data_IF_323481884433
#
_entry.id   IF_323481884433
#
_cell.length_a   1.000
_cell.length_b   1.000
_cell.length_c   1.000
_cell.angle_alpha   90.00
_cell.angle_beta   90.00
_cell.angle_gamma   90.00
#
_symmetry.space_group_name_H-M   'P 1'
#
loop_
_entity.id
_entity.type
_entity.pdbx_description
1 polymer ?
#
# COMPACT_ATOMS: atom_id res chain seq x y z
N UNK A 1 -15.49 18.20 31.17
CA UNK A 1 -14.79 19.35 30.03
C UNK A 1 -13.68 18.61 28.97
N UNK A 2 -14.11 18.27 28.05
CA UNK A 2 -13.03 17.38 27.37
C UNK A 2 -12.36 18.23 26.35
N UNK A 3 -11.21 18.81 26.75
CA UNK A 3 -10.03 19.45 25.58
C UNK A 3 -9.85 18.89 24.57
N UNK A 4 -10.69 19.41 23.25
CA UNK A 4 -10.40 19.13 21.98
C UNK A 4 -8.89 19.87 21.31
N UNK A 5 -8.01 18.63 21.58
CA UNK A 5 -6.36 19.16 21.39
C UNK A 5 -6.58 19.63 19.87
N UNK A 6 -6.62 21.26 19.26
CA UNK A 6 -6.93 21.23 18.46
C UNK A 6 -5.17 21.21 17.93
N UNK A 7 -4.85 20.28 17.21
CA UNK A 7 -3.47 20.17 16.61
C UNK A 7 -3.42 20.78 15.46
N UNK A 8 -2.18 21.48 15.50
CA UNK A 8 -1.73 22.51 14.06
C UNK A 8 -1.15 21.79 13.21
N UNK A 9 -1.58 21.99 12.01
CA UNK A 9 -1.05 21.41 10.49
C UNK A 9 0.71 21.77 10.54
N UNK A 10 1.29 20.98 11.00
CA UNK A 10 2.64 21.26 10.65
C UNK A 10 2.70 20.75 9.26
N UNK A 11 2.74 21.74 8.39
CA UNK A 11 3.56 21.23 6.96
C UNK A 11 5.70 21.22 6.56
N UNK A 12 5.57 19.88 7.17
CA UNK A 12 7.23 19.49 7.24
C UNK A 12 7.51 19.55 5.48
N UNK A 13 8.02 20.36 4.87
CA UNK A 13 8.58 20.44 3.59
C UNK A 13 9.71 19.66 3.25
N UNK A 14 9.98 18.65 3.04
CA UNK A 14 11.27 17.87 3.01
C UNK A 14 11.80 17.89 1.86
N UNK A 15 12.79 19.07 1.36
CA UNK A 15 13.80 18.98 0.57
C UNK A 15 15.12 18.31 0.24
N UNK A 16 14.90 16.73 -0.48
CA UNK A 16 16.17 16.13 -0.65
C UNK A 16 16.83 17.03 -1.50
N UNK A 17 17.57 17.40 -1.71
CA UNK A 17 18.25 17.54 -2.41
C UNK A 17 19.33 16.73 -3.01
N UNK A 18 19.27 15.65 -3.91
CA UNK A 18 20.39 15.17 -4.28
C UNK A 18 21.17 15.86 -6.03
N UNK A 19 22.37 16.32 -5.67
CA UNK A 19 22.95 16.84 -6.89
C UNK A 19 23.04 16.33 -8.22
N UNK A 20 22.84 16.54 -9.51
CA UNK A 20 23.35 16.69 -10.58
C UNK A 20 22.44 16.82 -11.87
N UNK A 21 22.40 17.81 -12.23
CA UNK A 21 22.26 18.76 -13.56
C UNK A 21 21.40 17.64 -14.30
N UNK A 22 19.73 17.66 -13.93
CA UNK A 22 18.75 17.69 -15.14
C UNK A 22 17.61 18.37 -14.46
N UNK A 23 16.54 19.29 -15.11
CA UNK A 23 15.70 19.87 -14.48
C UNK A 23 14.95 18.83 -14.07
N UNK A 24 15.07 18.11 -12.93
CA UNK A 24 14.15 16.98 -12.52
C UNK A 24 12.86 17.56 -11.81
N UNK A 25 11.35 17.00 -12.70
CA UNK A 25 10.53 17.16 -12.31
C UNK A 25 10.26 16.95 -10.62
N UNK A 26 10.83 16.69 -9.59
CA UNK A 26 10.68 16.71 -8.51
C UNK A 26 9.14 17.11 -7.85
N UNK A 27 8.68 15.89 -7.72
CA UNK A 27 7.20 15.90 -7.18
C UNK A 27 7.58 16.35 -5.39
N UNK A 28 6.66 17.36 -4.87
CA UNK A 28 6.50 17.85 -4.00
C UNK A 28 5.24 17.19 -3.37
N UNK A 29 5.43 16.63 -1.88
CA UNK A 29 4.31 15.54 -1.30
C UNK A 29 4.00 16.80 0.19
N UNK A 30 3.16 16.33 0.02
CA UNK A 30 2.19 17.23 1.57
C UNK A 30 1.82 16.13 2.77
N UNK A 31 1.98 16.21 3.56
CA UNK A 31 1.54 15.24 4.96
C UNK A 31 -0.39 15.59 5.04
N UNK A 32 -0.69 14.52 5.66
CA UNK A 32 -1.92 14.27 6.19
C UNK A 32 -1.35 13.20 7.65
N UNK A 33 -1.66 13.82 8.39
CA UNK A 33 -0.90 13.17 10.06
C UNK A 33 -2.68 13.43 10.59
N UNK A 34 -2.71 12.05 11.23
CA UNK A 34 -4.07 12.19 12.13
C UNK A 34 -3.59 10.84 13.61
N UNK A 35 -3.33 11.33 14.57
CA UNK A 35 -3.26 10.75 15.33
C UNK A 35 -4.08 10.90 17.14
N UNK A 36 -4.66 9.38 17.21
CA UNK A 36 -5.72 9.89 18.76
C UNK A 36 -5.44 8.22 19.50
N UNK A 37 -4.88 8.78 20.89
CA UNK A 37 -4.13 7.57 21.23
C UNK A 37 -5.21 7.62 22.73
N UNK A 38 -6.80 7.16 23.12
CA UNK A 38 -7.16 7.46 23.71
C UNK A 38 -6.57 6.68 25.19
N UNK A 39 -5.99 5.77 24.79
CA UNK A 39 -5.03 4.85 25.92
C UNK A 39 -3.42 5.61 26.58
N UNK A 40 -3.39 6.78 26.28
CA UNK A 40 -2.24 7.50 26.52
C UNK A 40 -2.34 8.24 27.79
N UNK A 41 -2.97 8.38 28.42
CA UNK A 41 -3.10 8.91 29.38
C UNK A 41 -4.03 8.48 30.50
N UNK A 42 -4.58 7.28 30.08
CA UNK A 42 -5.87 6.68 31.07
C UNK A 42 -5.27 5.35 31.07
N UNK A 43 -5.68 4.80 32.95
CA UNK A 43 -5.99 3.57 32.42
C UNK A 43 -7.10 2.79 31.77
N UNK A 44 -7.95 3.25 31.32
CA UNK A 44 -8.93 2.97 29.96
C UNK A 44 -8.65 2.18 29.15
N UNK A 45 -9.07 0.54 29.07
CA UNK A 45 -8.22 -0.09 27.69
C UNK A 45 -9.77 -0.08 26.92
N UNK A 46 -10.56 0.70 26.69
CA UNK A 46 -11.53 0.49 26.01
C UNK A 46 -11.62 2.03 25.04
N UNK A 47 -11.36 1.76 23.61
CA UNK A 47 -11.95 2.23 22.52
C UNK A 47 -10.72 2.13 21.43
N UNK A 48 -11.04 2.76 20.64
CA UNK A 48 -10.20 2.66 19.10
C UNK A 48 -9.44 3.99 19.04
N UNK A 49 -8.22 3.41 18.81
CA UNK A 49 -6.77 4.29 18.64
C UNK A 49 -6.55 4.34 17.01
N UNK A 50 -6.59 5.73 16.69
CA UNK A 50 -5.27 5.48 15.46
C UNK A 50 -4.55 6.51 15.43
N UNK A 51 -3.62 5.98 13.66
CA UNK A 51 -2.53 6.01 13.33
C UNK A 51 -2.38 6.24 12.03
N UNK A 52 -2.55 7.71 11.44
CA UNK A 52 -2.99 7.50 9.92
C UNK A 52 -1.44 8.56 9.52
N UNK A 53 -0.78 8.10 8.43
CA UNK A 53 0.11 8.70 7.98
C UNK A 53 -0.15 8.84 6.53
N UNK A 54 -0.55 9.95 5.65
CA UNK A 54 -0.63 9.82 4.27
C UNK A 54 0.28 10.72 3.62
N UNK A 55 0.72 10.63 2.58
CA UNK A 55 1.64 11.11 1.90
C UNK A 55 1.25 11.76 -0.02
N UNK A 56 0.61 12.62 0.05
CA UNK A 56 0.03 13.02 -1.37
C UNK A 56 1.07 13.97 -2.15
N UNK A 57 0.79 13.91 -3.24
CA UNK A 57 1.07 15.28 -4.37
C UNK A 57 0.66 16.67 -3.95
N UNK A 58 1.41 17.52 -3.63
CA UNK A 58 0.96 18.89 -3.41
C UNK A 58 0.84 19.23 -4.70
N UNK A 59 -0.93 19.53 -5.19
CA UNK A 59 -0.91 19.88 -6.29
C UNK A 59 -0.99 21.78 -6.62
N UNK A 60 -0.91 22.31 -5.37
CA UNK A 60 -0.88 23.88 -5.36
C UNK A 60 0.84 24.54 -5.76
N UNK A 61 1.74 22.85 -5.79
CA UNK A 61 2.79 22.98 -6.69
C UNK A 61 3.01 22.54 -7.89
N UNK A 62 2.59 21.71 -8.11
CA UNK A 62 2.01 21.85 -9.47
C UNK A 62 1.87 22.37 -10.99
N UNK A 63 2.57 22.51 -11.31
CA UNK A 63 1.80 23.46 -13.19
C UNK A 63 0.61 23.29 -13.55
N UNK A 64 0.12 23.60 -14.22
CA UNK A 64 -0.86 23.24 -15.18
C UNK A 64 -0.99 21.72 -15.88
N UNK A 65 -0.13 21.61 -16.50
CA UNK A 65 0.06 20.87 -17.07
C UNK A 65 0.53 19.32 -16.44
N UNK A 66 0.81 19.45 -14.94
CA UNK A 66 0.67 18.28 -13.91
C UNK A 66 -0.19 18.17 -13.14
N UNK A 67 -1.27 19.10 -12.88
CA UNK A 67 -2.12 19.32 -11.76
C UNK A 67 -3.39 18.06 -12.00
N UNK A 68 -3.51 17.75 -13.16
CA UNK A 68 -4.88 16.79 -13.66
C UNK A 68 -4.18 15.56 -13.33
N UNK A 69 -2.92 15.19 -13.39
CA UNK A 69 -1.91 14.07 -13.53
C UNK A 69 -1.83 14.03 -11.79
N UNK A 70 -1.49 14.76 -11.17
CA UNK A 70 -1.22 14.34 -9.89
C UNK A 70 -2.81 14.35 -9.52
N UNK A 71 -3.56 15.16 -9.58
CA UNK A 71 -5.47 14.76 -8.88
C UNK A 71 -5.24 13.53 -9.34
N UNK A 72 -5.58 12.84 -10.68
CA UNK A 72 -5.53 11.41 -10.91
C UNK A 72 -4.68 10.30 -10.15
N UNK A 73 -3.85 10.56 -10.10
CA UNK A 73 -3.38 9.38 -8.74
C UNK A 73 -3.37 9.90 -7.41
N UNK A 74 -4.12 10.90 -7.30
CA UNK A 74 -4.10 11.09 -5.61
C UNK A 74 -5.28 10.93 -5.45
N UNK A 75 -6.92 10.87 -6.74
CA UNK A 75 -7.99 9.96 -6.72
C UNK A 75 -7.79 8.52 -6.71
N UNK A 76 -6.69 7.59 -7.25
CA UNK A 76 -6.92 6.51 -7.55
C UNK A 76 -6.43 5.97 -6.03
N UNK A 77 -4.77 6.84 -5.57
CA UNK A 77 -4.71 6.55 -3.96
C UNK A 77 -5.92 6.64 -2.85
N UNK A 78 -6.30 7.23 -2.67
CA UNK A 78 -7.04 7.15 -1.47
C UNK A 78 -8.76 6.80 -1.84
N UNK A 79 -9.43 6.30 -3.26
CA UNK A 79 -10.30 6.10 -2.91
C UNK A 79 -9.58 4.56 -3.16
N UNK A 80 -8.67 3.95 -3.40
CA UNK A 80 -8.29 2.24 -3.16
C UNK A 80 -7.76 2.42 -1.11
N UNK A 81 -7.22 3.58 -0.60
CA UNK A 81 -6.96 3.42 0.57
C UNK A 81 -8.39 3.46 1.65
N UNK A 82 -9.28 4.75 1.33
CA UNK A 82 -10.47 5.38 2.22
C UNK A 82 -11.67 5.24 0.99
N UNK A 83 -11.89 4.09 0.91
CA UNK A 83 -13.09 3.48 -0.05
C UNK A 83 -13.85 2.99 1.05
N UNK A 84 -15.21 3.17 1.08
CA UNK A 84 -15.97 3.73 0.49
C UNK A 84 -16.29 5.81 1.39
N UNK A 85 -15.12 5.63 2.27
CA UNK A 85 -15.26 7.59 2.96
C UNK A 85 -14.62 8.16 1.96
N UNK A 86 -13.64 8.05 0.60
CA UNK A 86 -13.26 8.47 -0.34
C UNK A 86 -13.99 8.80 -1.45
N UNK A 87 -14.76 10.12 -1.97
CA UNK A 87 -15.58 10.48 -3.25
C UNK A 87 -15.17 11.49 -3.75
N UNK A 88 -13.52 11.95 -4.01
CA UNK A 88 -13.44 13.22 -4.91
C UNK A 88 -13.80 14.59 -3.34
N UNK A 89 -13.88 14.11 -2.17
CA UNK A 89 -13.70 15.11 -0.87
C UNK A 89 -11.88 15.53 -0.95
N UNK A 90 -11.90 16.27 -0.14
CA UNK A 90 -10.34 17.31 0.37
C UNK A 90 -9.77 16.01 1.51
N UNK A 91 -8.66 15.44 1.57
CA UNK A 91 -7.90 14.07 2.03
C UNK A 91 -8.12 14.25 3.68
N UNK A 92 -8.13 15.48 4.10
CA UNK A 92 -8.37 15.52 5.66
C UNK A 92 -9.93 15.10 6.06
N UNK A 93 -10.74 15.47 5.46
CA UNK A 93 -12.44 15.25 5.73
C UNK A 93 -12.52 14.12 5.06
N UNK A 94 -11.96 12.83 4.42
CA UNK A 94 -12.02 11.85 4.02
C UNK A 94 -11.35 10.64 5.22
N UNK A 95 -10.29 11.32 5.54
CA UNK A 95 -9.56 10.91 6.50
C UNK A 95 -10.58 10.69 8.36
N UNK A 96 -11.14 12.28 8.41
CA UNK A 96 -12.02 12.40 9.13
C UNK A 96 -13.06 11.21 9.23
N UNK A 97 -13.74 11.37 8.58
CA UNK A 97 -15.52 10.74 7.96
C UNK A 97 -15.06 8.84 7.90
N UNK A 98 -13.77 8.62 7.37
CA UNK A 98 -13.24 6.98 8.01
C UNK A 98 -12.94 6.70 9.81
N UNK A 99 -12.66 7.81 10.35
CA UNK A 99 -12.41 7.84 11.43
C UNK A 99 -13.76 7.52 12.73
N UNK A 100 -13.83 8.55 12.02
CA UNK A 100 -15.79 8.59 12.67
C UNK A 100 -16.91 7.37 12.37
N UNK A 101 -16.48 6.61 11.35
CA UNK A 101 -17.07 5.22 11.23
C UNK A 101 -16.54 4.12 11.93
N UNK A 102 -15.31 3.85 12.14
CA UNK A 102 -14.69 3.10 12.89
C UNK A 102 -15.35 3.29 14.17
N UNK A 103 -15.42 4.96 14.48
CA UNK A 103 -15.41 4.63 16.11
C UNK A 103 -16.87 4.65 16.12
N UNK A 104 -18.00 4.75 15.30
CA UNK A 104 -19.52 4.42 15.14
C UNK A 104 -19.52 2.98 14.73
N UNK A 105 -18.82 2.36 14.66
CA UNK A 105 -18.93 0.67 14.43
C UNK A 105 -18.33 0.33 16.16
N UNK A 106 -17.58 0.84 16.29
CA UNK A 106 -16.91 0.25 17.85
C UNK A 106 -17.78 0.85 18.88
N UNK A 107 -18.81 1.88 18.50
CA UNK A 107 -19.79 1.91 19.63
C UNK A 107 -20.58 0.90 19.69
N UNK A 108 -21.10 0.86 18.80
CA UNK A 108 -22.35 -0.06 18.06
C UNK A 108 -22.40 -1.63 18.64
N UNK A 109 -20.79 -2.28 18.13
CA UNK A 109 -19.93 -3.13 18.62
C UNK A 109 -20.42 -3.07 20.43
N UNK A 110 -19.47 -2.31 20.75
CA UNK A 110 -19.68 -2.37 22.44
C UNK A 110 -21.14 -2.22 23.21
N UNK A 111 -22.12 -2.03 22.97
CA UNK A 111 -23.05 -1.66 23.07
C UNK A 111 -24.07 -3.29 23.46
N UNK A 112 -23.69 -4.35 22.31
CA UNK A 112 -23.80 -5.38 22.17
C UNK A 112 -23.22 -6.19 23.27
N UNK A 113 -22.28 -6.21 23.37
CA UNK A 113 -21.12 -7.07 24.07
C UNK A 113 -20.73 -6.32 25.60
N UNK A 114 -21.33 -6.54 26.63
CA UNK A 114 -20.92 -6.34 28.01
C UNK A 114 -19.46 -6.42 28.15
N UNK A 115 -18.23 -5.51 27.88
CA UNK A 115 -16.89 -5.71 28.72
C UNK A 115 -16.96 -6.15 29.77
N UNK A 116 -17.36 -5.96 30.61
CA UNK A 116 -17.71 -6.52 32.04
C UNK A 116 -17.95 -8.25 32.31
N UNK A 117 -18.70 -8.41 31.49
CA UNK A 117 -19.08 -9.91 31.54
C UNK A 117 -18.26 -10.95 30.67
N UNK A 118 -17.33 -10.07 29.61
CA UNK A 118 -16.91 -11.35 28.69
C UNK A 118 -15.62 -11.76 29.35
N UNK A 119 -14.85 -10.99 30.32
CA UNK A 119 -13.71 -11.74 31.09
C UNK A 119 -12.67 -11.11 29.81
N UNK A 120 -12.90 -10.59 28.51
CA UNK A 120 -11.39 -10.13 27.84
C UNK A 120 -11.33 -8.97 28.36
N UNK A 121 -9.97 -8.50 28.78
CA UNK A 121 -8.99 -7.67 29.60
C UNK A 121 -9.01 -6.12 28.94
N UNK A 122 -9.09 -6.55 27.24
CA UNK A 122 -8.95 -5.27 26.61
C UNK A 122 -9.78 -5.30 25.30
N UNK A 123 -10.73 -3.90 25.54
CA UNK A 123 -11.45 -3.92 24.25
C UNK A 123 -11.20 -2.95 23.51
N UNK A 124 -10.02 -2.80 22.85
CA UNK A 124 -9.12 -1.88 22.26
C UNK A 124 -9.29 -2.07 20.44
N UNK A 125 -9.78 -1.47 19.92
CA UNK A 125 -9.41 -1.14 18.82
C UNK A 125 -8.32 -0.60 18.25
N UNK A 126 -7.06 -0.93 16.89
CA UNK A 126 -6.65 -0.34 16.47
C UNK A 126 -6.24 0.09 14.80
N UNK A 127 -6.39 1.20 14.52
CA UNK A 127 -6.16 1.24 13.12
C UNK A 127 -5.12 2.16 12.86
N UNK A 128 -4.21 1.74 11.99
CA UNK A 128 -3.23 2.02 11.32
C UNK A 128 -3.22 2.16 9.94
N UNK A 129 -3.32 3.24 9.58
CA UNK A 129 -3.44 4.15 7.65
C UNK A 129 -1.63 4.36 7.16
N UNK A 130 -0.74 3.43 6.63
CA UNK A 130 0.61 4.55 5.76
C UNK A 130 0.17 4.34 4.56
N UNK A 131 0.57 5.48 3.46
CA UNK A 131 0.63 5.52 2.53
C UNK A 131 1.77 6.44 1.71
N UNK A 132 2.61 5.75 1.79
CA UNK A 132 4.66 6.48 1.30
C UNK A 132 4.81 6.84 0.09
N UNK A 133 5.67 7.56 -0.59
CA UNK A 133 5.98 7.35 -1.48
C UNK A 133 8.05 6.33 -1.58
N UNK A 134 7.81 5.31 -2.14
CA UNK A 134 9.26 4.95 -2.08
C UNK A 134 10.07 5.00 -3.39
N UNK A 135 9.68 5.08 -4.71
CA UNK A 135 10.49 5.50 -5.40
C UNK A 135 9.98 6.13 -6.37
N UNK A 136 10.63 7.47 -6.61
CA UNK A 136 10.50 8.44 -7.75
C UNK A 136 11.58 8.21 -8.86
N UNK A 137 11.20 8.37 -10.03
CA UNK A 137 12.02 8.48 -11.06
C UNK A 137 11.40 9.70 -12.33
N UNK A 138 11.98 10.14 -13.29
CA UNK A 138 11.96 10.99 -14.32
C UNK A 138 9.93 10.28 -14.61
N UNK A 139 9.40 9.23 -14.72
CA UNK A 139 8.52 9.24 -15.52
C UNK A 139 7.78 8.04 -14.65
N UNK A 140 8.11 7.26 -13.35
CA UNK A 140 7.44 6.62 -12.39
C UNK A 140 7.79 7.09 -11.11
N UNK A 141 6.41 7.00 -9.86
CA UNK A 141 6.49 7.04 -8.98
C UNK A 141 5.70 5.63 -8.27
N UNK A 142 6.26 5.27 -7.58
CA UNK A 142 5.86 3.61 -6.36
C UNK A 142 5.66 4.16 -5.25
N UNK A 143 4.11 3.94 -5.05
CA UNK A 143 3.42 4.26 -3.50
C UNK A 143 3.79 2.96 -2.74
N UNK A 144 3.57 3.02 -1.54
CA UNK A 144 3.59 2.00 -0.58
C UNK A 144 2.28 2.25 0.12
N UNK A 145 1.26 1.43 0.24
CA UNK A 145 0.11 1.87 1.45
C UNK A 145 -0.09 0.33 2.19
N UNK A 146 -0.29 0.71 3.71
CA UNK A 146 -0.28 0.04 4.05
C UNK A 146 -1.80 -0.17 5.48
N UNK A 147 -2.50 -1.13 5.72
CA UNK A 147 -3.50 -0.81 6.59
C UNK A 147 -3.60 -1.96 7.86
N UNK A 148 -3.04 -1.28 8.76
CA UNK A 148 -3.25 -1.95 9.96
C UNK A 148 -4.32 -1.98 10.14
N UNK A 149 -5.15 -3.61 11.21
CA UNK A 149 -6.45 -2.99 11.84
C UNK A 149 -6.75 -4.71 13.08
N UNK A 150 -7.01 -4.29 14.37
CA UNK A 150 -6.91 -5.30 15.40
C UNK A 150 -8.30 -4.86 15.70
N UNK A 151 -9.19 -5.55 15.79
CA UNK A 151 -10.56 -4.95 16.33
C UNK A 151 -10.94 -5.94 17.61
N UNK A 152 -9.85 -6.17 18.18
CA UNK A 152 -10.02 -7.44 19.17
C UNK A 152 -10.00 -9.27 19.20
N UNK A 153 -9.78 -9.88 17.75
CA UNK A 153 -9.73 -11.00 17.55
C UNK A 153 -8.40 -11.60 18.12
N UNK A 154 -7.77 -12.88 17.69
CA UNK A 154 -6.60 -13.37 18.30
C UNK A 154 -5.88 -13.11 17.26
N UNK A 155 -5.39 -12.26 16.34
CA UNK A 155 -4.83 -11.58 15.18
C UNK A 155 -5.21 -10.40 14.84
N UNK A 156 -4.01 -9.40 14.71
CA UNK A 156 -4.25 -8.29 13.84
C UNK A 156 -4.46 -8.49 12.36
N UNK A 157 -5.22 -7.97 10.97
CA UNK A 157 -4.77 -8.07 10.22
C UNK A 157 -4.12 -7.30 9.15
N UNK A 158 -3.34 -7.38 8.76
CA UNK A 158 -2.43 -6.34 7.92
C UNK A 158 -2.57 -6.60 6.43
N UNK A 159 -3.21 -5.08 5.67
CA UNK A 159 -3.30 -5.37 3.87
C UNK A 159 -2.41 -4.04 3.50
N UNK A 160 -1.51 -4.73 2.68
CA UNK A 160 -0.29 -4.14 1.78
C UNK A 160 -0.73 -4.09 0.76
N UNK A 161 -0.89 -2.19 0.02
CA UNK A 161 -1.28 -1.89 -1.26
C UNK A 161 -0.30 -1.21 -1.43
N UNK A 162 0.08 -1.92 -2.91
CA UNK A 162 1.26 -1.38 -4.13
C UNK A 162 0.67 -0.95 -4.91
N UNK A 163 1.06 0.37 -5.36
CA UNK A 163 0.93 1.30 -6.50
C UNK A 163 2.07 1.72 -7.70
N UNK A 164 2.11 1.77 -8.59
CA UNK A 164 3.19 1.95 -9.58
C UNK A 164 2.74 3.10 -10.62
N UNK A 165 2.91 4.12 -10.98
CA UNK A 165 2.35 5.56 -12.19
C UNK A 165 3.16 5.45 -12.70
N UNK A 166 2.80 5.65 -14.32
CA UNK A 166 2.92 6.84 -14.60
C UNK A 166 3.06 7.95 -14.96
N UNK A 167 3.91 8.58 -14.22
CA UNK A 167 4.00 10.50 -14.15
C UNK A 167 3.83 11.39 -15.75
N UNK A 168 4.35 10.51 -17.12
CA UNK A 168 3.55 11.06 -17.87
C UNK A 168 1.70 11.35 -18.21
N UNK A 169 1.43 10.54 -17.59
CA UNK A 169 -0.26 10.22 -17.69
C UNK A 169 -1.16 10.00 -16.25
N UNK A 170 -0.80 10.13 -15.59
CA UNK A 170 -1.12 9.94 -14.12
C UNK A 170 -2.01 8.70 -13.68
N UNK A 171 -1.78 7.36 -14.56
CA UNK A 171 -2.51 6.49 -14.70
C UNK A 171 -1.42 5.49 -13.37
N UNK A 172 -2.11 4.49 -12.92
CA UNK A 172 -2.20 3.72 -12.38
C UNK A 172 -1.73 2.51 -13.20
N UNK A 173 0.04 2.44 -13.36
CA UNK A 173 0.78 0.82 -14.34
C UNK A 173 -0.13 -0.40 -13.67
N UNK A 174 -0.62 -0.87 -14.32
CA UNK A 174 -1.46 -2.52 -14.18
C UNK A 174 -0.94 -3.55 -15.44
N UNK A 175 -0.29 -4.74 -14.45
CA UNK A 175 0.14 -5.91 -15.56
C UNK A 175 -0.27 -6.01 -16.66
N UNK A 176 -1.46 -5.49 -17.20
CA UNK A 176 -2.35 -5.54 -18.59
C UNK A 176 -1.50 -4.90 -19.22
N UNK A 177 -1.01 -3.47 -18.81
CA UNK A 177 -0.03 -2.52 -19.26
C UNK A 177 1.89 -2.64 -19.45
N UNK A 178 1.87 -4.00 -18.83
CA UNK A 178 3.44 -3.62 -18.69
C UNK A 178 3.68 -4.79 -19.35
N UNK A 179 2.99 -6.07 -19.51
CA UNK A 179 2.98 -7.58 -19.55
C UNK A 179 2.26 -8.21 -21.12
N UNK A 180 3.08 -9.10 -21.99
CA UNK A 180 2.61 -9.71 -22.94
C UNK A 180 1.35 -10.52 -22.63
N UNK A 181 1.65 -11.15 -21.76
CA UNK A 181 0.60 -12.17 -20.61
C UNK A 181 -0.69 -11.61 -20.61
N UNK A 182 -0.80 -10.59 -20.14
CA UNK A 182 -1.75 -10.31 -19.21
C UNK A 182 -3.26 -10.07 -20.26
N UNK A 183 -3.06 -9.88 -21.15
CA UNK A 183 -4.06 -10.23 -22.21
C UNK A 183 -5.08 -11.12 -22.84
N UNK A 184 -4.01 -12.76 -21.79
CA UNK A 184 -4.47 -13.84 -22.66
C UNK A 184 -4.45 -14.69 -21.42
N UNK A 185 -4.01 -14.54 -20.21
CA UNK A 185 -4.39 -15.18 -19.21
C UNK A 185 -6.01 -15.31 -18.50
N UNK A 186 -5.95 -16.64 -17.87
CA UNK A 186 -4.89 -17.48 -17.34
C UNK A 186 -4.22 -18.61 -18.13
N UNK A 187 -4.54 -19.12 -19.38
CA UNK A 187 -3.81 -20.01 -20.01
C UNK A 187 -2.99 -19.63 -21.13
N UNK A 188 -2.41 -18.56 -21.35
CA UNK A 188 -1.33 -18.68 -22.08
C UNK A 188 -0.16 -19.23 -21.81
N UNK A 189 0.82 -19.93 -23.15
CA UNK A 189 2.05 -20.24 -22.19
C UNK A 189 3.12 -19.30 -21.41
N UNK A 190 3.20 -18.03 -21.90
CA UNK A 190 3.91 -16.93 -21.69
C UNK A 190 2.93 -16.95 -20.09
N UNK A 191 1.72 -16.78 -19.76
CA UNK A 191 1.07 -16.39 -18.54
C UNK A 191 1.95 -17.68 -17.06
N UNK A 192 1.54 -18.84 -18.26
CA UNK A 192 2.28 -20.27 -17.44
C UNK A 192 3.65 -20.45 -17.11
N UNK A 193 4.35 -19.45 -17.63
CA UNK A 193 5.81 -19.35 -17.79
C UNK A 193 6.49 -18.23 -16.95
N UNK A 194 5.77 -17.54 -16.39
CA UNK A 194 5.59 -16.42 -15.36
C UNK A 194 5.25 -16.61 -13.88
N UNK A 195 4.39 -17.48 -13.75
CA UNK A 195 3.57 -18.29 -12.64
C UNK A 195 5.12 -19.34 -12.48
N UNK A 196 5.25 -20.22 -13.08
CA UNK A 196 6.61 -20.84 -13.08
C UNK A 196 7.53 -20.34 -12.49
N UNK A 197 7.84 -19.52 -13.09
CA UNK A 197 9.14 -18.27 -12.58
C UNK A 197 8.63 -18.02 -11.31
N UNK A 198 8.13 -17.32 -10.81
CA UNK A 198 7.21 -16.61 -9.32
C UNK A 198 7.58 -18.31 -8.53
N UNK A 199 6.95 -19.22 -8.40
CA UNK A 199 6.86 -20.18 -7.84
C UNK A 199 8.70 -20.79 -7.87
N UNK A 200 9.35 -20.92 -8.66
CA UNK A 200 10.90 -20.66 -9.16
C UNK A 200 11.44 -19.96 -7.98
N UNK A 201 11.01 -18.85 -7.43
CA UNK A 201 11.32 -17.99 -6.57
C UNK A 201 11.33 -18.11 -5.33
N UNK A 202 9.55 -18.70 -5.13
CA UNK A 202 9.21 -18.90 -3.58
C UNK A 202 10.55 -20.05 -2.96
N UNK A 203 10.43 -20.96 -4.14
CA UNK A 203 11.24 -22.55 -3.71
C UNK A 203 12.50 -21.88 -3.42
N UNK A 204 13.08 -20.84 -4.02
CA UNK A 204 14.68 -20.51 -3.51
C UNK A 204 14.86 -19.82 -2.30
N UNK A 205 13.51 -19.58 -1.94
CA UNK A 205 13.22 -18.85 -0.35
C UNK A 205 13.09 -19.87 0.55
N UNK A 206 12.37 -20.81 -0.10
CA UNK A 206 12.03 -21.61 1.34
C UNK A 206 13.58 -22.83 1.20
N UNK A 207 14.38 -22.67 0.74
CA UNK A 207 15.45 -23.02 0.54
C UNK A 207 16.75 -22.22 1.31
N UNK A 208 16.70 -20.97 1.58
CA UNK A 208 17.25 -20.09 2.11
C UNK A 208 16.88 -19.44 3.40
N UNK A 209 16.02 -19.65 4.18
CA UNK A 209 15.28 -19.84 4.96
C UNK A 209 14.61 -20.78 5.92
N UNK A 210 14.94 -20.20 7.54
CA UNK A 210 14.20 -21.55 8.41
C UNK A 210 13.07 -21.37 8.56
N UNK A 211 12.64 -19.62 8.03
CA UNK A 211 11.06 -18.79 8.65
C UNK A 211 9.67 -19.54 8.51
N UNK A 212 9.80 -20.08 7.16
CA UNK A 212 9.04 -21.19 6.67
C UNK A 212 9.62 -22.22 5.46
N UNK A 213 8.53 -22.82 5.17
CA UNK A 213 8.66 -24.09 4.67
C UNK A 213 7.73 -24.36 3.12
N UNK A 214 8.17 -25.20 1.84
CA UNK A 214 7.46 -25.53 0.80
C UNK A 214 5.82 -26.13 1.35
N UNK A 215 5.90 -26.40 2.38
CA UNK A 215 4.43 -27.39 2.93
C UNK A 215 3.50 -25.59 3.47
N UNK A 216 4.15 -24.67 3.55
CA UNK A 216 3.24 -23.68 4.17
C UNK A 216 2.93 -22.62 3.02
N UNK A 217 3.34 -23.27 1.93
CA UNK A 217 2.41 -22.39 0.71
C UNK A 217 1.72 -23.17 0.29
N UNK A 218 0.96 -22.56 -0.38
CA UNK A 218 -0.52 -22.83 -1.56
C UNK A 218 -0.30 -22.22 -2.78
N UNK A 219 0.67 -23.36 -3.56
CA UNK A 219 1.68 -23.45 -4.73
C UNK A 219 0.19 -23.43 -5.47
N UNK A 220 -1.29 -23.62 -5.07
CA UNK A 220 -2.39 -23.61 -7.10
C UNK A 220 -2.79 -22.18 -6.93
N UNK A 221 -2.63 -21.53 -5.49
CA UNK A 221 -2.74 -19.82 -5.56
C UNK A 221 -1.58 -18.92 -5.46
N UNK A 222 -0.51 -19.67 -6.66
CA UNK A 222 0.96 -18.33 -6.66
C UNK A 222 0.31 -18.08 -8.02
N UNK A 223 0.02 -16.89 -8.37
CA UNK A 223 -0.12 -16.51 -9.40
C UNK A 223 0.29 -14.64 -9.40
N UNK A 224 0.44 -13.94 -10.32
CA UNK A 224 0.13 -12.68 -10.31
C UNK A 224 -1.24 -11.72 -10.08
N UNK A 225 -1.05 -11.26 -8.74
CA UNK A 225 -2.75 -10.88 -7.74
C UNK A 225 -2.77 -9.54 -7.84
N UNK A 226 -2.03 -8.71 -8.97
CA UNK A 226 -1.96 -7.14 -9.61
C UNK A 226 -1.45 -6.13 -8.25
N UNK A 227 -0.82 -6.73 -7.17
CA UNK A 227 -0.26 -6.22 -6.11
C UNK A 227 1.42 -6.10 -6.17
N UNK A 228 2.14 -5.09 -6.84
CA UNK A 228 3.33 -4.75 -7.15
C UNK A 228 4.02 -3.59 -7.16
N UNK A 229 5.00 -3.58 -6.92
CA UNK A 229 6.12 -2.55 -6.93
C UNK A 229 7.17 -2.56 -8.01
N UNK A 230 7.97 -1.51 -8.01
CA UNK A 230 9.38 -2.25 -8.98
C UNK A 230 10.08 -1.57 -8.01
N UNK A 231 11.28 -1.75 -8.48
CA UNK A 231 13.00 -1.69 -7.53
C UNK A 231 13.64 -1.04 -8.59
N UNK A 232 14.84 -0.39 -8.74
CA UNK A 232 15.74 -0.16 -9.48
C UNK A 232 16.47 -1.29 -10.62
N UNK A 233 16.25 -2.83 -10.33
CA UNK A 233 16.76 -3.72 -10.68
C UNK A 233 15.75 -5.26 -10.16
N UNK A 234 14.19 -4.59 -9.97
CA UNK A 234 13.64 -6.08 -9.82
C UNK A 234 11.83 -5.90 -9.78
N UNK A 235 11.34 -6.68 -10.13
CA UNK A 235 9.69 -6.44 -9.72
C UNK A 235 9.51 -7.07 -8.50
N UNK A 236 8.32 -6.84 -7.71
CA UNK A 236 8.18 -7.15 -6.34
C UNK A 236 6.88 -7.41 -6.09
N UNK A 237 6.43 -8.93 -6.03
CA UNK A 237 4.90 -9.16 -5.72
C UNK A 237 5.12 -8.94 -4.27
N UNK A 238 3.50 -8.92 -3.93
CA UNK A 238 3.09 -9.24 -2.24
C UNK A 238 2.27 -9.54 -2.06
N UNK A 239 2.18 -10.92 -1.76
CA UNK A 239 1.04 -11.55 -0.70
C UNK A 239 1.22 -10.90 0.61
N UNK A 240 -0.15 -10.79 1.18
CA UNK A 240 -0.82 -10.58 2.23
C UNK A 240 -0.74 -12.28 2.98
N UNK A 241 -0.71 -12.27 4.15
CA UNK A 241 -1.45 -13.17 5.23
C UNK A 241 -2.89 -14.34 4.69
N UNK A 242 -2.51 -15.35 4.20
CA UNK A 242 -3.76 -16.09 4.20
C UNK A 242 -3.86 -16.00 2.50
N UNK A 243 -3.23 -15.46 1.87
CA UNK A 243 -2.99 -15.33 0.17
C UNK A 243 -2.51 -16.69 -0.41
N UNK A 244 -1.51 -16.69 -0.14
CA UNK A 244 -0.35 -17.77 -0.58
C UNK A 244 0.24 -18.45 0.66
N UNK A 245 -0.10 -18.02 1.83
CA UNK A 245 1.21 -18.50 2.79
C UNK A 245 -0.28 -18.68 4.31
N UNK A 246 0.67 -19.43 5.25
CA UNK A 246 -0.69 -19.11 6.53
C UNK A 246 0.02 -18.35 7.53
N UNK A 247 -0.22 -18.32 8.50
CA UNK A 247 0.07 -17.42 10.00
C UNK A 247 1.29 -17.37 10.07
N UNK A 248 1.79 -18.60 10.09
CA UNK A 248 3.07 -19.13 10.15
C UNK A 248 4.63 -17.96 9.58
N UNK A 249 4.06 -18.77 8.22
CA UNK A 249 4.95 -17.69 7.33
C UNK A 249 5.04 -16.61 7.39
N UNK A 250 3.27 -15.59 7.59
CA UNK A 250 3.55 -14.71 7.02
C UNK A 250 3.35 -13.67 6.14
N UNK A 251 3.61 -12.47 5.34
CA UNK A 251 2.99 -12.29 4.33
C UNK A 251 4.54 -12.42 3.32
N UNK A 252 4.14 -12.72 2.24
CA UNK A 252 5.65 -12.60 1.17
C UNK A 252 5.71 -11.67 0.47
N UNK A 253 6.79 -10.95 -0.05
CA UNK A 253 7.53 -10.79 -0.96
C UNK A 253 8.45 -11.93 -2.01
N UNK A 254 7.71 -11.43 -3.36
CA UNK A 254 8.66 -12.49 -4.47
C UNK A 254 9.28 -11.24 -5.42
N UNK A 255 10.83 -11.63 -5.09
CA UNK A 255 11.30 -10.65 -5.82
C UNK A 255 11.93 -11.28 -7.02
N UNK A 256 11.42 -10.83 -8.20
CA UNK A 256 11.43 -11.40 -9.59
C UNK A 256 12.81 -10.36 -10.33
N UNK A 257 13.80 -10.63 -9.96
CA UNK A 257 14.92 -9.85 -11.13
C UNK A 257 14.58 -9.06 -12.59
N UNK A 258 15.15 -7.78 -13.10
CA UNK A 258 14.19 -7.56 -13.97
C UNK A 258 14.74 -8.28 -15.39
N UNK A 259 16.00 -8.96 -15.10
CA UNK A 259 16.41 -9.18 -16.58
C UNK A 259 15.87 -11.08 -16.65
N UNK A 260 15.37 -11.65 -15.85
CA UNK A 260 14.48 -12.77 -15.56
C UNK A 260 12.44 -12.59 -16.55
N UNK A 261 12.33 -11.27 -15.53
CA UNK A 261 11.39 -10.67 -16.50
C UNK A 261 10.98 -9.71 -17.46
N UNK A 262 12.04 -9.42 -18.05
CA UNK A 262 12.04 -9.05 -19.29
C UNK A 262 11.88 -10.00 -20.46
N UNK A 263 11.64 -10.99 -20.50
CA UNK A 263 11.09 -11.79 -21.66
C UNK A 263 9.53 -11.49 -21.90
N UNK A 264 8.84 -11.12 -20.56
CA UNK A 264 7.00 -10.95 -20.43
C UNK A 264 7.13 -9.54 -20.29
N UNK A 265 8.01 -9.08 -20.87
CA UNK A 265 7.49 -7.48 -20.58
C UNK A 265 7.15 -7.16 -22.08
N UNK A 266 6.43 -5.79 -22.52
CA UNK A 266 6.18 -4.77 -23.11
C UNK A 266 6.77 -4.19 -23.57
N UNK A 267 7.71 -4.44 -24.67
CA UNK A 267 8.71 -2.94 -25.09
C UNK A 267 7.90 -1.91 -25.06
N UNK A 268 8.94 -0.92 -25.04
CA UNK A 268 8.87 0.43 -24.94
C UNK A 268 8.12 1.12 -23.68
N UNK A 269 7.13 0.12 -22.95
CA UNK A 269 6.41 0.50 -21.84
C UNK A 269 7.48 1.52 -20.85
N UNK A 270 6.82 2.85 -20.03
CA UNK A 270 8.23 3.17 -19.11
C UNK A 270 8.86 2.38 -18.41
N UNK A 271 8.63 1.67 -17.68
CA UNK A 271 9.05 0.18 -16.94
C UNK A 271 10.15 -0.15 -17.71
N UNK A 272 10.15 -0.81 -18.89
CA UNK A 272 10.91 -1.76 -19.72
C UNK A 272 11.60 -0.55 -20.20
N UNK A 273 11.67 0.75 -20.58
CA UNK A 273 12.77 1.94 -20.59
C UNK A 273 13.64 2.46 -19.57
N UNK A 274 12.73 2.00 -18.65
CA UNK A 274 13.73 2.48 -17.18
C UNK A 274 14.35 1.56 -16.77
N UNK A 275 14.71 0.21 -17.29
CA UNK A 275 15.70 -1.00 -17.07
C UNK A 275 15.96 -1.00 -17.98
N UNK A 276 15.97 -0.61 -19.35
CA UNK A 276 16.43 -1.58 -20.16
C UNK A 276 17.09 -0.82 -21.39
N UNK A 277 16.92 0.21 -21.18
CA UNK A 277 17.27 1.69 -22.56
C UNK A 277 18.06 2.96 -21.79
N UNK A 278 19.22 2.46 -21.84
CA UNK A 278 19.92 3.83 -21.47
C UNK A 278 20.54 4.98 -21.68
#
# INVERSE_FOLDING_TARGET
MKKITLFCLLAAVMLFAASCRHSEKTIVFQNYEYEDNPFAETDDTVGVQFSIKIQLPLLEKATEAQRPLMQAMTDSLLTRLLEPYYNGKAPDQAIKDYCDSIRSEFNDWALLDDPTESGMPNYQWIQELSLVPELETEQMLVYNGSIYAYTGGEHPSTTTILFLFDLNTGKQLTEQELFNWAGDAPNSESYNAFVELMKGMIRKMCDATDDFTADDIDWDNVAPNGNFKVTKDALVYHFDVYEITNTNAGPIDIVLPNHEVKQFMKEGTVLYNYWFKK
#
